data_IF_909665795148
#
_entry.id   IF_909665795148
#
_cell.length_a   1.000
_cell.length_b   1.000
_cell.length_c   1.000
_cell.angle_alpha   90.00
_cell.angle_beta   90.00
_cell.angle_gamma   90.00
#
_symmetry.space_group_name_H-M   'P 1'
#
loop_
_entity.id
_entity.type
_entity.pdbx_description
1 polymer ?
#
# COMPACT_ATOMS: atom_id res chain seq x y z
N UNK A 1 17.22 6.79 -24.65
CA UNK A 1 17.31 8.16 -24.25
C UNK A 1 16.14 8.44 -23.59
N UNK A 2 15.60 8.46 -22.02
CA UNK A 2 14.28 8.89 -21.39
C UNK A 2 14.02 10.01 -22.43
N UNK A 3 13.08 9.71 -23.17
CA UNK A 3 12.58 11.28 -23.74
C UNK A 3 11.37 11.81 -22.81
N UNK A 4 11.97 12.70 -21.83
CA UNK A 4 11.40 13.87 -21.02
C UNK A 4 10.02 13.95 -21.20
N UNK A 5 8.98 13.93 -20.21
CA UNK A 5 7.83 14.15 -19.89
C UNK A 5 7.36 15.89 -19.93
N UNK A 6 6.81 16.57 -20.82
CA UNK A 6 6.06 18.08 -20.71
C UNK A 6 4.90 17.84 -19.42
N UNK A 7 5.06 18.55 -18.63
CA UNK A 7 3.95 19.79 -17.86
C UNK A 7 2.31 18.40 -18.33
N UNK A 8 2.13 19.10 -19.24
CA UNK A 8 0.67 18.34 -20.06
C UNK A 8 0.43 16.88 -20.05
N UNK A 9 1.80 16.41 -20.79
CA UNK A 9 1.24 14.64 -20.84
C UNK A 9 1.81 14.08 -19.08
N UNK A 10 2.28 15.16 -18.13
CA UNK A 10 2.07 14.33 -16.57
C UNK A 10 0.54 14.94 -16.87
N UNK A 11 -0.11 15.71 -16.59
CA UNK A 11 -0.97 15.92 -15.77
C UNK A 11 -2.71 15.42 -17.00
N UNK A 12 -1.97 14.73 -17.99
CA UNK A 12 -3.11 13.70 -18.63
C UNK A 12 -2.92 12.32 -18.35
N UNK A 13 -1.66 11.98 -17.95
CA UNK A 13 -1.13 10.20 -17.39
C UNK A 13 -2.08 10.59 -15.71
N UNK A 14 -2.14 11.55 -15.18
CA UNK A 14 -2.19 11.90 -13.72
C UNK A 14 -4.13 12.06 -13.45
N UNK A 15 -4.72 11.87 -14.75
CA UNK A 15 -6.20 11.73 -14.80
C UNK A 15 -7.00 10.27 -14.37
N UNK A 16 -7.91 10.21 -13.62
CA UNK A 16 -8.78 9.02 -13.01
C UNK A 16 -8.65 9.29 -11.24
N UNK A 17 -8.52 7.88 -10.99
CA UNK A 17 -8.65 7.62 -10.10
C UNK A 17 -7.35 8.11 -8.89
N UNK A 18 -7.17 9.34 -7.72
CA UNK A 18 -5.85 9.02 -6.78
C UNK A 18 -6.39 9.54 -5.87
N UNK A 19 -5.51 9.41 -4.84
CA UNK A 19 -5.79 9.06 -3.07
C UNK A 19 -4.62 10.17 -3.30
N UNK A 20 -5.24 11.05 -2.40
CA UNK A 20 -4.73 12.59 -1.30
C UNK A 20 -2.95 12.12 -1.18
N UNK A 21 -2.43 12.64 -1.18
CA UNK A 21 -0.98 12.84 -0.46
C UNK A 21 -0.50 13.20 0.74
N UNK A 22 0.05 12.65 1.28
CA UNK A 22 0.25 13.38 2.75
C UNK A 22 1.04 14.99 2.43
N UNK A 23 0.21 15.53 3.24
CA UNK A 23 0.43 16.85 3.53
C UNK A 23 1.69 17.46 3.88
N UNK A 24 2.45 17.03 4.79
CA UNK A 24 3.76 16.86 5.40
C UNK A 24 4.72 16.54 4.59
N UNK A 25 4.17 15.30 3.76
CA UNK A 25 5.46 14.79 2.87
C UNK A 25 5.25 15.54 1.50
N UNK A 26 4.48 16.25 1.14
CA UNK A 26 4.41 17.19 0.20
C UNK A 26 5.52 18.05 0.29
N UNK A 27 5.20 18.61 1.72
CA UNK A 27 5.45 20.16 2.18
C UNK A 27 7.62 19.71 2.08
N UNK A 28 7.76 18.43 2.24
CA UNK A 28 9.45 17.78 2.37
C UNK A 28 9.97 17.77 1.39
N UNK A 29 8.54 17.89 -0.24
CA UNK A 29 9.35 17.52 -1.51
C UNK A 29 9.52 18.74 -1.70
N UNK A 30 8.67 19.80 -1.48
CA UNK A 30 8.67 21.01 -1.97
C UNK A 30 9.96 21.65 -1.75
N UNK A 31 10.54 21.20 -0.36
CA UNK A 31 11.75 21.91 0.74
C UNK A 31 12.64 21.47 0.07
N UNK A 32 12.59 19.91 -0.46
CA UNK A 32 14.00 19.43 -1.53
C UNK A 32 14.34 19.92 -2.80
N UNK A 33 12.92 20.17 -3.82
CA UNK A 33 12.99 20.45 -4.76
C UNK A 33 13.58 22.48 -5.56
N UNK A 34 13.71 22.66 -3.93
CA UNK A 34 13.88 24.32 -4.02
C UNK A 34 15.50 24.44 -3.21
N UNK A 35 15.93 22.89 -3.17
CA UNK A 35 17.36 23.10 -2.29
C UNK A 35 18.21 23.59 -3.51
N UNK A 36 19.67 24.04 -4.17
CA UNK A 36 20.50 24.90 -4.97
C UNK A 36 20.93 23.55 -5.72
N UNK A 37 21.12 22.05 -4.76
CA UNK A 37 20.71 20.85 -5.07
C UNK A 37 20.27 19.81 -5.03
N UNK A 38 19.24 19.38 -5.58
CA UNK A 38 18.02 18.36 -4.99
C UNK A 38 18.73 17.12 -5.05
N UNK A 39 18.62 16.06 -3.66
CA UNK A 39 18.86 14.87 -3.45
C UNK A 39 17.46 14.30 -4.00
N UNK A 40 17.89 13.73 -5.64
CA UNK A 40 17.05 12.94 -5.96
C UNK A 40 16.97 11.42 -5.20
N UNK A 41 17.62 10.96 -4.10
CA UNK A 41 17.32 9.47 -3.16
C UNK A 41 16.84 10.22 -2.15
N UNK A 42 17.02 11.94 -1.66
CA UNK A 42 15.93 12.06 -0.91
C UNK A 42 14.64 12.24 -1.13
N UNK A 43 14.48 12.88 -2.38
CA UNK A 43 13.18 13.01 -3.33
C UNK A 43 12.21 11.34 -3.79
N UNK A 44 13.19 10.38 -4.04
CA UNK A 44 12.76 8.57 -4.42
C UNK A 44 12.16 8.62 -2.74
N UNK A 45 12.93 8.74 -1.59
CA UNK A 45 12.58 8.26 -0.13
C UNK A 45 11.43 8.65 0.37
N UNK A 46 11.52 9.91 0.20
CA UNK A 46 9.50 10.65 0.19
C UNK A 46 8.65 10.17 -0.08
N UNK A 47 8.87 10.11 -1.96
CA UNK A 47 7.66 9.76 -2.49
C UNK A 47 7.61 7.94 -2.31
N UNK A 48 8.46 7.43 -1.83
CA UNK A 48 8.04 6.31 -1.47
C UNK A 48 7.21 6.03 -0.15
N UNK A 49 7.16 6.73 0.51
CA UNK A 49 6.66 7.10 1.97
C UNK A 49 4.79 7.36 1.87
N UNK A 50 4.56 7.75 0.88
CA UNK A 50 2.99 8.10 0.25
C UNK A 50 2.33 7.32 -0.88
N UNK A 51 1.74 6.50 -0.90
CA UNK A 51 0.78 5.76 -1.11
C UNK A 51 0.36 6.52 -2.59
N UNK A 52 0.07 7.63 -2.29
CA UNK A 52 -1.05 8.68 -3.49
C UNK A 52 0.17 9.11 -4.17
N UNK A 53 1.33 9.62 -3.80
CA UNK A 53 2.31 10.39 -4.66
C UNK A 53 3.24 8.79 -5.29
N UNK A 54 3.75 7.66 -4.71
CA UNK A 54 4.41 6.16 -5.17
C UNK A 54 3.37 5.74 -6.19
N UNK A 55 1.93 5.97 -6.03
CA UNK A 55 0.90 5.24 -7.27
C UNK A 55 0.48 6.21 -8.72
N UNK A 56 0.52 7.68 -8.05
CA UNK A 56 0.91 8.37 -9.20
C UNK A 56 2.04 8.81 -9.96
N UNK A 57 3.21 8.17 -9.22
CA UNK A 57 4.87 8.02 -9.97
C UNK A 57 4.47 6.60 -10.72
N UNK A 58 4.18 5.81 -10.16
CA UNK A 58 4.08 4.50 -10.42
C UNK A 58 3.32 4.76 -12.13
N UNK A 59 2.22 5.27 -12.08
CA UNK A 59 1.11 5.16 -13.01
C UNK A 59 2.12 6.13 -14.47
N UNK A 60 2.77 7.06 -13.67
CA UNK A 60 3.46 7.49 -15.18
C UNK A 60 4.92 6.55 -15.74
N UNK A 61 5.49 6.11 -15.07
CA UNK A 61 6.22 4.99 -15.65
C UNK A 61 5.61 3.74 -16.16
N UNK A 62 4.75 3.30 -15.64
CA UNK A 62 4.24 2.31 -16.18
C UNK A 62 3.29 2.35 -17.18
N UNK A 63 3.12 3.98 -18.07
CA UNK A 63 2.20 4.33 -19.10
C UNK A 63 3.03 3.88 -20.37
N UNK A 64 2.18 3.79 -21.58
CA UNK A 64 2.70 2.99 -22.71
C UNK A 64 4.04 4.24 -23.39
N UNK A 65 3.63 4.96 -22.66
CA UNK A 65 4.76 6.25 -23.29
C UNK A 65 6.53 5.61 -22.96
N UNK A 66 6.91 5.24 -21.86
CA UNK A 66 7.99 4.45 -21.64
C UNK A 66 7.62 2.43 -22.23
N UNK A 67 7.46 2.23 -22.73
CA UNK A 67 6.99 1.21 -23.41
C UNK A 67 7.91 -0.07 -22.98
N UNK A 68 7.68 -0.42 -21.50
CA UNK A 68 8.41 -1.21 -20.70
C UNK A 68 7.88 -2.54 -20.98
N UNK A 69 8.73 -3.79 -21.08
CA UNK A 69 8.38 -5.11 -21.25
C UNK A 69 7.69 -5.22 -20.18
N UNK A 70 8.02 -5.24 -19.16
CA UNK A 70 7.06 -5.81 -18.16
C UNK A 70 6.65 -4.30 -16.71
N UNK A 71 5.59 -4.05 -16.57
CA UNK A 71 5.46 -3.10 -15.40
C UNK A 71 6.33 -3.33 -14.03
N UNK A 72 6.85 -2.22 -12.96
CA UNK A 72 7.27 -2.33 -12.28
C UNK A 72 6.55 -1.60 -11.13
N UNK A 73 7.18 -2.37 -9.94
CA UNK A 73 6.54 -2.08 -8.52
C UNK A 73 7.66 -1.23 -7.28
N UNK A 74 8.42 -1.10 -8.28
CA UNK A 74 10.12 0.26 -7.27
C UNK A 74 9.90 1.22 -7.50
N UNK A 75 9.69 2.11 -6.47
CA UNK A 75 9.62 3.55 -6.51
C UNK A 75 11.16 4.28 -6.87
N UNK A 76 12.31 3.45 -6.32
CA UNK A 76 13.61 3.97 -6.72
C UNK A 76 13.61 3.56 -8.07
N UNK A 77 13.47 2.59 -8.70
CA UNK A 77 13.73 2.35 -10.18
C UNK A 77 12.58 3.17 -10.87
N UNK A 78 11.37 3.71 -10.73
CA UNK A 78 10.77 4.27 -11.41
C UNK A 78 11.33 5.78 -11.54
N UNK A 79 11.53 6.32 -10.17
CA UNK A 79 12.54 7.38 -9.88
C UNK A 79 13.77 7.78 -10.69
N UNK A 80 14.34 6.40 -10.78
CA UNK A 80 15.38 6.82 -11.86
C UNK A 80 15.32 6.44 -13.52
N UNK A 81 14.17 5.99 -13.69
CA UNK A 81 13.66 6.00 -15.28
C UNK A 81 13.20 7.41 -15.57
N UNK A 82 12.75 7.89 -14.67
CA UNK A 82 12.06 9.47 -15.30
C UNK A 82 13.06 10.73 -14.98
N UNK A 83 13.65 10.31 -14.28
CA UNK A 83 14.73 11.90 -13.76
C UNK A 83 14.08 12.68 -12.95
N UNK A 84 14.95 13.92 -13.15
CA UNK A 84 14.81 14.97 -12.36
C UNK A 84 13.82 15.55 -12.45
N UNK A 85 13.95 15.95 -13.46
CA UNK A 85 13.24 17.46 -14.37
C UNK A 85 11.58 16.57 -14.16
N UNK A 86 11.08 15.65 -14.94
CA UNK A 86 10.23 14.88 -14.71
C UNK A 86 9.36 14.81 -13.42
N UNK A 87 10.40 14.58 -12.58
CA UNK A 87 10.13 14.50 -10.93
C UNK A 87 9.09 16.01 -10.55
N UNK A 88 10.11 16.63 -10.65
CA UNK A 88 9.99 18.11 -10.14
C UNK A 88 8.34 18.80 -11.16
N UNK A 89 8.26 18.24 -12.60
CA UNK A 89 7.15 18.54 -13.07
C UNK A 89 6.00 17.43 -12.35
N UNK A 90 6.09 16.45 -11.96
CA UNK A 90 5.02 15.26 -10.96
C UNK A 90 4.97 15.84 -9.79
N UNK A 91 5.69 17.00 -9.03
CA UNK A 91 5.61 17.11 -7.53
C UNK A 91 4.87 18.24 -7.85
N UNK A 92 4.81 19.42 -9.09
CA UNK A 92 4.56 20.32 -9.22
C UNK A 92 2.51 20.16 -9.43
N UNK A 93 1.97 19.19 -9.94
CA UNK A 93 1.07 18.62 -11.11
C UNK A 93 0.40 18.04 -9.38
N UNK A 94 0.80 17.33 -8.95
CA UNK A 94 0.25 17.09 -7.38
C UNK A 94 -0.14 17.96 -6.45
N UNK A 95 0.79 19.12 -6.53
CA UNK A 95 0.66 20.24 -5.43
C UNK A 95 -0.29 20.98 -5.73
N UNK A 96 -0.88 21.17 -7.28
CA UNK A 96 -2.29 21.72 -7.80
C UNK A 96 -3.32 21.18 -6.95
N UNK A 97 -3.67 19.62 -6.95
CA UNK A 97 -4.64 18.86 -6.08
C UNK A 97 -4.90 19.65 -4.93
N UNK A 98 -5.82 20.38 -4.54
CA UNK A 98 -6.93 20.58 -3.60
C UNK A 98 -6.54 20.50 -2.21
N UNK A 99 -6.89 21.60 -1.31
CA UNK A 99 -6.95 21.57 -0.04
C UNK A 99 -7.88 20.48 0.78
N UNK A 100 -7.14 19.96 1.53
CA UNK A 100 -7.93 18.74 2.09
C UNK A 100 -8.19 19.90 3.56
N UNK A 101 -9.33 19.26 4.32
CA UNK A 101 -9.76 20.08 5.99
C UNK A 101 -8.74 19.40 6.67
N UNK A 102 -8.60 19.65 7.43
CA UNK A 102 -7.76 19.31 9.04
C UNK A 102 -8.59 18.16 9.66
N UNK A 103 -9.77 17.94 9.64
CA UNK A 103 -10.54 16.80 10.26
C UNK A 103 -10.03 15.52 9.17
N UNK A 104 -9.87 15.94 7.97
CA UNK A 104 -9.49 14.84 7.18
C UNK A 104 -8.26 14.49 6.79
N UNK A 105 -7.48 14.98 7.25
CA UNK A 105 -5.81 15.38 7.54
C UNK A 105 -5.87 14.00 8.43
N UNK A 106 -6.13 14.53 9.77
CA UNK A 106 -6.35 13.99 11.36
C UNK A 106 -7.18 12.26 10.93
N UNK A 107 -8.05 12.22 9.93
CA UNK A 107 -8.78 11.00 9.85
C UNK A 107 -7.64 10.11 9.20
N UNK A 108 -7.07 10.85 8.02
CA UNK A 108 -6.07 10.06 7.31
C UNK A 108 -4.65 9.42 7.57
N UNK A 109 -4.20 10.38 8.70
CA UNK A 109 -3.01 9.88 9.87
C UNK A 109 -3.00 8.63 10.27
N UNK A 110 -3.88 8.77 10.65
CA UNK A 110 -3.69 6.58 10.95
C UNK A 110 -3.77 5.64 9.29
N UNK A 111 -4.41 6.06 8.55
CA UNK A 111 -4.13 5.53 7.21
C UNK A 111 -2.41 5.80 6.49
N UNK A 112 -1.64 6.90 6.47
CA UNK A 112 -0.67 7.06 6.10
C UNK A 112 0.48 6.79 7.09
N UNK A 113 0.58 6.06 8.32
CA UNK A 113 1.58 5.74 9.37
C UNK A 113 1.62 4.71 8.76
N UNK A 114 0.33 3.79 9.04
CA UNK A 114 -0.17 2.26 8.70
C UNK A 114 0.37 1.48 7.67
N UNK A 115 0.41 2.41 6.31
CA UNK A 115 0.87 1.81 5.01
C UNK A 115 2.24 2.03 5.01
N UNK A 116 2.57 3.33 5.25
CA UNK A 116 4.20 3.22 5.37
C UNK A 116 5.28 1.65 6.48
N UNK A 117 4.29 1.59 7.54
CA UNK A 117 4.98 0.54 8.69
C UNK A 117 4.63 -0.76 8.00
N UNK A 118 3.53 -0.64 7.37
CA UNK A 118 2.98 -2.23 6.71
C UNK A 118 4.05 -2.38 5.29
N UNK A 119 4.43 -1.26 4.66
CA UNK A 119 5.69 -1.64 3.54
C UNK A 119 6.49 -1.95 4.21
N UNK A 120 7.34 -1.14 4.79
CA UNK A 120 8.73 -1.55 5.76
C UNK A 120 8.61 -2.85 6.40
N UNK A 121 7.80 -3.25 6.75
CA UNK A 121 7.49 -4.73 7.02
C UNK A 121 7.43 -5.67 6.60
N UNK A 122 6.37 -5.43 5.62
CA UNK A 122 6.58 -6.80 4.19
C UNK A 122 8.19 -6.40 3.61
N UNK A 123 8.67 -5.05 3.38
CA UNK A 123 9.83 -5.66 2.69
C UNK A 123 11.05 -6.22 3.70
N UNK A 124 11.25 -6.29 4.70
CA UNK A 124 12.01 -6.78 6.21
C UNK A 124 11.29 -7.89 5.94
N UNK A 125 10.18 -8.81 5.96
CA UNK A 125 9.96 -9.78 5.92
C UNK A 125 10.25 -10.70 4.62
N UNK A 126 10.20 -10.07 3.15
CA UNK A 126 10.49 -10.23 2.00
C UNK A 126 11.72 -10.60 2.24
N UNK A 127 12.50 -9.86 2.32
CA UNK A 127 14.36 -10.19 2.45
C UNK A 127 14.66 -11.36 4.15
N UNK A 128 13.96 -11.69 4.45
CA UNK A 128 14.35 -12.70 5.31
C UNK A 128 13.46 -13.88 5.61
N UNK A 129 12.33 -13.99 4.61
CA UNK A 129 12.00 -15.20 3.89
C UNK A 129 12.37 -15.86 2.56
N UNK A 130 13.19 -14.89 2.09
CA UNK A 130 14.12 -14.97 1.04
C UNK A 130 13.21 -15.27 -0.23
N UNK A 131 12.17 -14.28 -0.20
CA UNK A 131 10.77 -14.09 -1.22
C UNK A 131 11.64 -13.34 -2.81
N UNK A 132 11.66 -13.64 -3.56
CA UNK A 132 12.16 -13.44 -4.79
C UNK A 132 11.65 -11.35 -5.00
N UNK A 133 10.55 -11.32 -4.71
CA UNK A 133 9.53 -10.34 -5.12
C UNK A 133 9.46 -9.22 -4.33
N UNK A 134 10.87 -8.76 -3.72
CA UNK A 134 10.77 -8.06 -2.62
C UNK A 134 10.43 -6.42 -2.88
N UNK A 135 10.20 -5.88 -3.96
CA UNK A 135 9.38 -4.68 -4.63
C UNK A 135 7.84 -4.79 -4.48
N UNK A 136 7.72 -5.77 -5.07
CA UNK A 136 6.44 -6.09 -4.96
C UNK A 136 5.47 -6.70 -3.72
N UNK A 137 6.19 -7.03 -2.87
CA UNK A 137 6.07 -7.39 -1.18
C UNK A 137 5.95 -5.55 -0.60
N UNK A 138 6.62 -4.78 -0.64
CA UNK A 138 6.75 -3.64 -0.07
C UNK A 138 5.32 -2.98 -0.78
N UNK A 139 5.35 -2.70 -2.18
CA UNK A 139 4.60 -2.09 -3.04
C UNK A 139 2.42 -2.76 -2.50
N UNK A 140 2.65 -4.17 -2.26
CA UNK A 140 1.69 -4.27 -2.15
C UNK A 140 1.21 -3.95 -0.01
N UNK A 141 2.17 -3.74 0.76
CA UNK A 141 2.21 -3.13 1.77
C UNK A 141 1.65 -1.91 2.24
N UNK A 142 2.33 -0.95 0.79
CA UNK A 142 1.93 0.30 0.89
C UNK A 142 0.25 0.80 0.18
N UNK A 143 0.22 -0.12 -0.78
CA UNK A 143 -1.19 0.35 -1.64
C UNK A 143 -2.46 -0.92 -0.89
N UNK A 144 -2.40 -1.64 -0.21
CA UNK A 144 -3.55 -2.65 -0.35
C UNK A 144 -4.78 -1.66 0.24
N UNK A 145 -4.20 -0.71 1.11
CA UNK A 145 -5.60 0.07 1.93
C UNK A 145 -5.73 0.77 0.86
N UNK A 146 -5.23 1.21 0.06
CA UNK A 146 -5.33 2.43 -1.14
C UNK A 146 -6.52 3.03 -1.56
N UNK A 147 -7.60 1.90 -1.04
CA UNK A 147 -9.08 2.07 -1.04
C UNK A 147 -9.78 2.53 0.12
N UNK A 148 -9.14 2.69 1.21
CA UNK A 148 -9.91 3.20 2.42
C UNK A 148 -10.14 5.16 2.63
N UNK A 149 -8.79 5.66 1.91
CA UNK A 149 -9.02 7.00 1.77
C UNK A 149 -10.44 7.49 0.48
N UNK A 150 -10.71 6.46 -0.57
CA UNK A 150 -11.36 7.01 -1.31
C UNK A 150 -12.60 6.54 -0.88
N UNK A 151 -12.92 5.69 0.08
CA UNK A 151 -14.13 5.10 0.56
C UNK A 151 -14.44 6.25 1.88
N UNK A 152 -13.30 7.08 2.53
CA UNK A 152 -13.55 7.78 3.47
C UNK A 152 -14.21 9.27 2.46
N UNK A 153 -14.16 9.43 1.36
CA UNK A 153 -14.28 10.76 0.88
C UNK A 153 -15.51 10.32 0.26
N UNK A 154 -15.87 9.13 -0.12
CA UNK A 154 -17.60 8.82 -0.58
C UNK A 154 -18.35 8.78 0.42
N UNK A 155 -18.13 7.74 1.86
CA UNK A 155 -18.97 7.56 2.74
C UNK A 155 -18.99 8.28 4.02
N UNK A 156 -19.92 9.29 4.63
CA UNK A 156 -19.59 9.70 5.98
C UNK A 156 -19.08 9.37 7.13
N UNK A 157 -19.41 7.90 7.31
CA UNK A 157 -19.70 7.18 8.29
C UNK A 157 -18.68 6.19 8.05
N UNK A 158 -17.65 6.47 7.40
CA UNK A 158 -16.86 5.19 6.96
C UNK A 158 -15.97 4.84 7.60
N UNK A 159 -15.34 5.41 8.53
CA UNK A 159 -14.15 5.06 9.73
C UNK A 159 -15.09 4.53 10.60
N UNK A 160 -16.27 4.22 11.09
CA UNK A 160 -16.76 3.68 12.22
C UNK A 160 -16.96 2.60 11.53
N UNK A 161 -17.93 2.02 10.45
CA UNK A 161 -18.15 0.29 9.50
C UNK A 161 -16.79 -0.22 9.67
N UNK A 162 -15.21 0.71 9.52
CA UNK A 162 -14.24 0.30 9.05
C UNK A 162 -13.98 -0.74 10.35
N UNK A 163 -13.85 0.67 12.20
CA UNK A 163 -13.83 -0.40 13.36
C UNK A 163 -14.52 -1.19 13.33
N UNK A 164 -16.33 -1.48 13.07
CA UNK A 164 -17.22 -2.76 13.45
C UNK A 164 -16.19 -3.34 12.16
N UNK A 165 -15.90 -3.34 11.22
CA UNK A 165 -15.13 -4.50 10.28
C UNK A 165 -14.21 -5.44 11.19
N UNK A 166 -13.31 -4.70 11.42
CA UNK A 166 -12.33 -5.28 11.87
C UNK A 166 -12.60 -5.80 13.27
N UNK A 167 -14.19 -5.49 14.28
CA UNK A 167 -14.31 -6.07 14.98
C UNK A 167 -15.37 -6.94 15.11
N UNK A 168 -15.81 -7.47 13.91
CA UNK A 168 -16.68 -8.51 13.48
C UNK A 168 -15.86 -9.56 12.57
N UNK A 169 -14.27 -9.72 12.22
CA UNK A 169 -13.74 -10.29 11.11
C UNK A 169 -13.59 -11.25 12.39
N UNK A 170 -13.14 -12.65 11.66
CA UNK A 170 -13.23 -14.31 12.18
C UNK A 170 -13.40 -15.27 10.86
N UNK A 171 -13.38 -16.61 11.66
CA UNK A 171 -13.65 -17.82 10.24
C UNK A 171 -14.54 -17.77 9.23
N UNK A 172 -16.13 -17.18 10.23
CA UNK A 172 -17.30 -16.81 9.25
C UNK A 172 -17.33 -15.67 8.67
N UNK A 173 -16.28 -14.42 8.86
CA UNK A 173 -16.95 -13.00 8.25
C UNK A 173 -15.28 -12.01 8.10
N UNK A 174 -15.38 -12.38 6.58
CA UNK A 174 -13.93 -11.11 6.47
C UNK A 174 -14.38 -9.77 7.22
N UNK A 175 -13.23 -9.21 7.13
CA UNK A 175 -13.12 -7.49 7.79
C UNK A 175 -13.78 -6.88 6.34
N UNK A 176 -13.56 -7.19 4.92
CA UNK A 176 -14.82 -6.26 4.34
C UNK A 176 -16.41 -6.99 4.17
N UNK A 177 -16.47 -7.51 4.98
CA UNK A 177 -18.10 -8.18 4.76
C UNK A 177 -18.86 -7.48 5.61
N UNK A 178 -18.48 -6.58 6.20
CA UNK A 178 -19.52 -5.83 7.05
C UNK A 178 -19.10 -4.42 6.11
N UNK A 179 -18.22 -3.97 5.42
CA UNK A 179 -18.16 -2.72 4.51
C UNK A 179 -19.27 -3.52 3.26
N UNK A 180 -19.45 -4.60 2.65
CA UNK A 180 -19.71 -4.75 1.95
C UNK A 180 -21.78 -5.02 1.97
N UNK A 181 -21.74 -5.07 3.21
CA UNK A 181 -23.20 -5.17 3.85
C UNK A 181 -23.91 -3.06 3.72
N UNK A 182 -22.56 -2.48 4.64
CA UNK A 182 -23.32 -1.53 4.42
C UNK A 182 -23.22 -0.57 3.19
N UNK A 183 -22.58 -0.12 2.34
CA UNK A 183 -21.84 0.07 0.87
C UNK A 183 -22.43 -0.39 -0.42
N UNK A 184 -22.84 -1.67 -0.16
CA UNK A 184 -22.87 -2.70 -1.42
C UNK A 184 -20.99 -2.55 -1.72
N UNK A 185 -19.84 -2.61 -1.79
CA UNK A 185 -18.64 -2.20 -1.88
C UNK A 185 -17.66 -2.58 -0.69
N UNK A 186 -16.58 -2.42 -0.85
CA UNK A 186 -15.56 -2.60 -0.07
C UNK A 186 -14.17 -1.95 -0.23
N UNK A 187 -13.07 -1.67 0.68
CA UNK A 187 -11.94 -0.97 0.22
C UNK A 187 -11.05 -1.86 -0.33
N UNK A 188 -11.41 -3.14 -0.55
CA UNK A 188 -10.18 -4.00 -1.08
C UNK A 188 -10.81 -3.97 -2.72
N UNK A 189 -12.07 -3.89 -2.75
CA UNK A 189 -12.75 -4.16 -4.35
C UNK A 189 -12.19 -2.42 -4.96
N UNK A 190 -12.12 -1.01 -4.33
CA UNK A 190 -12.21 -0.20 -4.54
C UNK A 190 -10.57 -0.15 -4.42
N UNK A 191 -9.34 -0.73 -3.81
CA UNK A 191 -8.48 -0.87 -3.81
C UNK A 191 -7.59 -1.39 -5.12
N UNK A 192 -8.19 -2.37 -5.78
CA UNK A 192 -8.10 -3.31 -6.88
C UNK A 192 -8.00 -1.79 -7.94
N UNK A 193 -9.58 -1.13 -7.96
CA UNK A 193 -9.06 -0.23 -9.49
C UNK A 193 -8.90 0.76 -9.42
N UNK A 194 -7.76 1.38 -7.74
CA UNK A 194 -7.49 2.05 -7.50
C UNK A 194 -5.83 1.60 -8.25
N UNK A 195 -5.44 0.33 -8.15
CA UNK A 195 -4.19 0.14 -8.47
C UNK A 195 -4.07 -0.53 -9.85
N UNK A 196 -5.12 -0.63 -10.35
CA UNK A 196 -5.27 -1.33 -11.91
C UNK A 196 -4.89 0.63 -12.33
N UNK A 197 -6.10 1.28 -11.97
CA UNK A 197 -5.67 2.75 -12.60
C UNK A 197 -4.09 2.99 -12.55
N UNK A 198 -3.13 3.25 -11.40
CA UNK A 198 -1.99 3.15 -11.31
C UNK A 198 -0.92 2.21 -12.62
N UNK A 199 -1.39 0.81 -13.03
CA UNK A 199 -0.96 0.09 -13.66
C UNK A 199 0.10 -0.62 -13.15
N UNK A 200 -0.29 -1.23 -11.87
CA UNK A 200 0.49 -1.83 -10.74
C UNK A 200 0.65 -3.17 -11.69
N UNK A 201 2.01 -4.40 -11.38
CA UNK A 201 1.51 -5.56 -11.33
C UNK A 201 0.35 -6.61 -11.51
N UNK A 202 -0.07 -7.31 -12.37
CA UNK A 202 -1.35 -7.68 -11.93
C UNK A 202 -1.29 -8.61 -10.77
N UNK A 203 -0.39 -9.55 -10.49
CA UNK A 203 -0.84 -9.96 -9.27
C UNK A 203 -0.35 -9.14 -7.77
N UNK A 204 0.38 -8.20 -8.14
CA UNK A 204 0.01 -6.96 -6.99
C UNK A 204 -1.82 -6.58 -6.96
N UNK A 205 -2.37 -6.27 -8.23
CA UNK A 205 -3.30 -6.35 -7.99
C UNK A 205 -4.53 -7.12 -7.43
N UNK A 206 -3.87 -8.46 -8.08
CA UNK A 206 -4.62 -9.01 -7.15
C UNK A 206 -4.70 -10.08 -5.80
N UNK A 207 -3.63 -9.34 -5.52
CA UNK A 207 -3.15 -9.78 -3.89
C UNK A 207 -4.09 -8.16 -2.99
N UNK A 208 -4.01 -6.94 -3.38
CA UNK A 208 -4.95 -5.81 -2.84
C UNK A 208 -6.47 -6.36 -3.16
N UNK A 209 -6.72 -7.49 -4.79
CA UNK A 209 -8.25 -7.72 -4.28
C UNK A 209 -8.97 -8.77 -3.30
N UNK A 210 -7.41 -9.19 -3.03
CA UNK A 210 -7.47 -11.12 -2.16
C UNK A 210 -7.37 -10.33 -1.01
N UNK A 211 -6.75 -9.55 -0.07
CA UNK A 211 -6.16 -9.55 1.34
C UNK A 211 -7.27 -9.82 2.35
N UNK A 212 -8.14 -9.53 2.31
CA UNK A 212 -9.02 -9.79 2.79
C UNK A 212 -10.00 -11.23 2.51
N UNK A 213 -9.18 -12.34 1.86
CA UNK A 213 -9.99 -13.52 1.14
C UNK A 213 -8.55 -14.53 1.64
N UNK A 214 -7.71 -14.04 2.83
CA UNK A 214 -6.57 -14.91 3.16
C UNK A 214 -7.32 -16.35 3.33
N UNK A 215 -8.30 -15.96 4.34
CA UNK A 215 -8.49 -17.72 4.84
C UNK A 215 -9.13 -18.51 3.89
N UNK A 216 -9.67 -18.12 2.98
CA UNK A 216 -10.84 -19.11 1.27
C UNK A 216 -9.14 -19.24 0.99
N UNK A 217 -8.45 -18.67 0.70
CA UNK A 217 -6.79 -19.06 -0.16
C UNK A 217 -5.97 -19.70 -0.02
N UNK A 218 -5.63 -19.49 1.89
CA UNK A 218 -4.50 -20.51 2.64
C UNK A 218 -5.61 -22.05 2.80
N UNK A 219 -6.92 -21.86 3.27
CA UNK A 219 -7.76 -23.43 3.13
C UNK A 219 -7.39 -24.41 1.84
N UNK A 220 -7.41 -23.30 0.68
CA UNK A 220 -7.20 -24.31 -0.61
C UNK A 220 -6.28 -25.16 -0.59
N UNK A 221 -6.18 -26.14 -0.48
CA UNK A 221 -4.85 -27.15 -0.55
C UNK A 221 -4.14 -27.41 -2.34
N UNK A 222 -5.33 -26.60 -3.10
CA UNK A 222 -4.34 -26.80 -4.61
C UNK A 222 -3.40 -26.03 -4.84
N UNK A 223 -2.35 -26.39 -5.83
CA UNK A 223 -1.10 -25.94 -5.61
C UNK A 223 -1.49 -24.09 -6.72
N UNK A 224 -2.50 -23.84 -7.16
CA UNK A 224 -2.99 -22.40 -7.53
C UNK A 224 -1.97 -21.28 -7.23
N UNK A 225 -1.92 -20.43 -7.90
CA UNK A 225 -1.46 -19.16 -7.41
C UNK A 225 -0.44 -18.84 -6.28
N UNK A 226 0.81 -19.52 -6.37
CA UNK A 226 1.91 -19.40 -5.41
C UNK A 226 2.59 -18.06 -4.78
N UNK A 227 2.33 -17.13 -6.25
CA UNK A 227 2.33 -15.52 -6.11
C UNK A 227 1.75 -15.05 -5.13
N UNK A 228 0.53 -15.13 -5.37
CA UNK A 228 -0.63 -14.62 -4.62
C UNK A 228 -0.73 -14.89 -3.08
N UNK A 229 -0.46 -16.38 -2.74
CA UNK A 229 -0.26 -17.14 -1.31
C UNK A 229 0.87 -16.29 -0.89
N UNK A 230 2.33 -16.59 -1.56
CA UNK A 230 3.66 -15.71 -1.27
C UNK A 230 3.49 -14.21 -1.16
N UNK A 231 2.72 -13.18 -1.73
CA UNK A 231 2.38 -11.78 -0.85
C UNK A 231 1.37 -11.88 -0.17
N UNK A 232 0.61 -12.46 -0.11
CA UNK A 232 -0.80 -12.44 1.00
C UNK A 232 0.33 -13.33 2.48
N UNK A 233 0.83 -13.88 2.39
CA UNK A 233 1.72 -14.40 3.46
C UNK A 233 2.08 -13.15 4.16
N UNK A 234 3.48 -12.60 3.45
CA UNK A 234 4.15 -11.30 3.74
C UNK A 234 2.95 -10.39 4.27
N UNK A 235 2.06 -10.38 3.63
CA UNK A 235 1.15 -9.05 3.90
C UNK A 235 0.43 -9.23 5.38
N UNK A 236 -0.10 -10.56 5.33
CA UNK A 236 -0.79 -10.81 6.69
C UNK A 236 -0.26 -10.82 8.11
N UNK A 237 1.26 -11.16 7.67
CA UNK A 237 2.35 -11.09 8.65
C UNK A 237 2.79 -9.47 9.04
N UNK A 238 2.67 -8.81 8.48
CA UNK A 238 2.96 -7.49 8.32
C UNK A 238 2.10 -6.62 9.51
N UNK A 239 0.71 -6.72 8.63
CA UNK A 239 -0.44 -6.31 9.18
C UNK A 239 -0.40 -6.26 10.73
N UNK A 240 -0.29 -8.21 10.92
CA UNK A 240 -0.43 -8.06 12.57
C UNK A 240 1.13 -7.42 13.62
N UNK A 241 2.00 -7.68 12.50
CA UNK A 241 2.91 -6.82 13.12
C UNK A 241 2.82 -5.81 13.83
N UNK A 242 2.30 -5.17 12.81
CA UNK A 242 2.01 -3.53 12.74
C UNK A 242 0.92 -3.03 13.66
N UNK A 243 0.23 -3.93 14.07
CA UNK A 243 -1.26 -4.04 14.67
C UNK A 243 -2.27 -2.77 14.25
N UNK A 244 -2.47 -3.30 12.44
CA UNK A 244 -3.44 -2.73 11.75
C UNK A 244 -4.73 -2.77 12.31
N UNK A 245 -5.35 -3.71 12.97
CA UNK A 245 -6.41 -3.88 13.38
C UNK A 245 -6.57 -3.09 15.12
N UNK A 246 -5.43 -2.43 15.50
CA UNK A 246 -5.47 -1.47 16.60
C UNK A 246 -5.50 -0.42 16.15
N UNK A 247 -4.79 0.16 14.86
CA UNK A 247 -4.55 1.56 14.41
C UNK A 247 -5.76 1.79 13.67
N UNK A 248 -6.03 1.21 12.33
CA UNK A 248 -6.93 1.09 11.70
C UNK A 248 -8.85 0.31 12.06
N UNK A 249 -8.72 -0.46 12.85
CA UNK A 249 -9.61 -1.35 13.26
C UNK A 249 -10.16 -0.80 14.81
N UNK A 250 -9.22 -0.31 15.32
CA UNK A 250 -9.84 0.38 17.19
C UNK A 250 -9.78 -0.91 18.15
N UNK A 251 -9.19 -2.07 17.79
CA UNK A 251 -9.52 -3.42 17.94
C UNK A 251 -8.65 -3.71 19.11
N UNK A 252 -8.93 -4.74 20.23
CA UNK A 252 -8.05 -5.28 21.28
C UNK A 252 -6.82 -6.02 20.61
N UNK A 253 -7.50 -7.09 19.74
CA UNK A 253 -7.40 -8.32 19.05
C UNK A 253 -7.33 -8.45 17.90
N UNK A 254 -6.35 -8.83 17.21
CA UNK A 254 -6.41 -9.23 15.77
C UNK A 254 -7.64 -10.54 15.21
N UNK A 255 -8.37 -10.18 15.20
CA UNK A 255 -9.03 -11.79 15.14
C UNK A 255 -9.21 -12.41 13.47
N UNK A 256 -9.27 -10.89 12.54
CA UNK A 256 -8.45 -11.97 11.25
C UNK A 256 -7.40 -12.85 11.23
N UNK A 257 -6.03 -12.45 12.15
CA UNK A 257 -5.32 -13.57 12.39
C UNK A 257 -4.86 -14.40 13.35
N UNK A 258 -6.56 -14.02 14.16
CA UNK A 258 -6.42 -15.34 15.04
C UNK A 258 -7.28 -16.44 14.04
N UNK A 259 -7.83 -16.71 13.06
CA UNK A 259 -8.42 -17.29 12.29
C UNK A 259 -7.53 -17.44 11.04
N UNK A 260 -6.25 -16.57 10.83
CA UNK A 260 -5.87 -17.39 9.66
C UNK A 260 -4.01 -17.80 9.99
N UNK A 261 -3.60 -17.05 10.70
CA UNK A 261 -2.35 -16.94 11.31
C UNK A 261 -1.31 -18.21 11.21
N UNK A 262 -2.20 -19.45 11.47
CA UNK A 262 -1.64 -20.51 11.61
C UNK A 262 -1.49 -21.39 9.95
N UNK A 263 -2.55 -20.94 9.64
CA UNK A 263 -2.41 -21.09 7.78
C UNK A 263 -1.53 -20.58 7.00
N UNK A 264 -1.31 -19.47 7.19
CA UNK A 264 0.04 -18.57 6.91
C UNK A 264 1.57 -18.65 7.87
N UNK A 265 1.64 -19.54 8.67
CA UNK A 265 2.96 -19.58 9.44
C UNK A 265 3.30 -21.14 8.75
N UNK A 266 2.39 -21.76 9.25
CA UNK A 266 2.34 -23.20 8.33
C UNK A 266 2.89 -22.97 6.91
N UNK A 267 2.09 -22.13 5.93
CA UNK A 267 2.74 -22.04 4.57
C UNK A 267 4.18 -21.44 4.07
N UNK A 268 4.46 -20.44 5.00
CA UNK A 268 5.85 -19.85 5.35
C UNK A 268 6.67 -20.67 5.66
N UNK A 269 6.20 -21.98 6.72
CA UNK A 269 7.15 -22.85 7.25
C UNK A 269 8.15 -22.43 8.34
N UNK A 270 6.96 -21.33 9.48
CA UNK A 270 7.48 -20.71 10.51
C UNK A 270 6.77 -21.51 12.09
N UNK A 271 7.35 -21.62 12.87
CA UNK A 271 6.53 -21.87 14.38
C UNK A 271 5.92 -20.46 14.72
N UNK A 272 4.81 -20.63 15.21
CA UNK A 272 4.36 -19.54 16.28
C UNK A 272 5.88 -18.59 17.26
N UNK A 273 6.73 -19.76 17.79
CA UNK A 273 8.34 -19.07 18.17
C UNK A 273 8.76 -18.15 17.46
N UNK A 274 9.23 -18.92 16.32
CA UNK A 274 10.13 -18.25 15.49
C UNK A 274 9.40 -16.50 14.49
N UNK A 275 8.27 -17.32 14.34
CA UNK A 275 7.22 -15.87 14.38
C UNK A 275 7.29 -14.78 15.07
N UNK A 276 6.96 -14.67 16.68
CA UNK A 276 6.90 -14.10 17.34
C UNK A 276 8.52 -13.29 18.15
N UNK A 277 9.41 -14.22 17.72
CA UNK A 277 10.62 -13.93 17.86
C UNK A 277 10.97 -12.92 16.47
N UNK A 278 11.09 -12.73 15.30
CA UNK A 278 10.60 -11.98 14.23
C UNK A 278 10.09 -10.75 14.51
N UNK A 279 8.88 -10.98 15.32
CA UNK A 279 7.83 -9.36 15.64
C UNK A 279 8.47 -8.81 16.35
N UNK A 280 9.00 -9.65 17.47
CA UNK A 280 10.15 -8.59 18.54
C UNK A 280 11.37 -8.00 17.72
N UNK A 281 12.20 -8.77 17.02
CA UNK A 281 12.88 -8.24 16.19
C UNK A 281 12.75 -6.85 15.24
N UNK A 282 11.85 -6.91 14.87
CA UNK A 282 10.92 -5.84 13.22
C UNK A 282 10.47 -4.56 14.23
N UNK A 283 10.05 -5.08 15.57
CA UNK A 283 9.39 -3.67 16.25
C UNK A 283 10.42 -2.80 16.80
N UNK A 284 11.69 -3.66 17.85
CA UNK A 284 12.99 -3.32 17.71
C UNK A 284 13.50 -2.40 16.51
N UNK A 285 13.66 -2.82 15.71
CA UNK A 285 14.29 -2.14 14.06
C UNK A 285 13.68 -0.79 14.12
N UNK A 286 12.04 -0.58 13.95
CA UNK A 286 11.24 0.28 13.69
C UNK A 286 11.03 1.62 14.85
N UNK A 287 11.35 1.17 15.62
CA UNK A 287 11.37 2.00 17.05
C UNK A 287 12.04 3.35 16.72
N UNK A 288 12.96 3.84 15.81
CA UNK A 288 13.98 4.91 15.48
C UNK A 288 13.34 5.81 14.80
#
# INVERSE_FOLDING_TARGET
MSQELSAEQIQQALQGISVPPQPQIMVDLQMEQYMPDPDLEVIARLISQDPGLSGALLKIVNSSYYGLSNKIASIQRAVNLLGSRSIINLINALSIKGEMSDDTIVTLNRFWDTAQDVAMTCLTLAKRTGAQAVDEAYALGLFHDCGVPLMLKRFPNYMVVLEESYANAGADCRVVDTENNAFNTNHAVVGYYTAKSWRLPEHVTDAIANHHNALAIFSDESPRNPQLKNLLAILKMAEHICASYRVLGNQPVDYEWDAIGHLVLDYVGLSDYDFESMKLSIRELGAH
#
